data_IF_198719570038
#
_entry.id   IF_198719570038
#
_cell.length_a   1.000
_cell.length_b   1.000
_cell.length_c   1.000
_cell.angle_alpha   90.00
_cell.angle_beta   90.00
_cell.angle_gamma   90.00
#
_symmetry.space_group_name_H-M   'P 1'
#
loop_
_entity.id
_entity.type
_entity.pdbx_description
1 polymer ?
#
# COMPACT_ATOMS: atom_id res chain seq x y z
N UNK A 1 0.65 0.37 17.24
CA UNK A 1 0.17 -0.09 15.33
C UNK A 1 1.05 0.17 14.29
N UNK A 2 1.49 -0.51 13.39
CA UNK A 2 3.02 -0.23 12.73
C UNK A 2 2.41 0.08 11.30
N UNK A 3 3.03 0.68 10.73
CA UNK A 3 2.45 1.07 9.17
C UNK A 3 3.87 0.75 8.01
N UNK A 4 3.48 -0.06 7.32
CA UNK A 4 4.56 -0.70 6.37
C UNK A 4 4.14 0.75 5.05
N UNK A 5 5.30 1.73 4.68
CA UNK A 5 4.95 2.16 3.58
C UNK A 5 5.85 2.38 2.52
N UNK A 6 5.15 2.20 1.47
CA UNK A 6 5.50 1.89 0.28
C UNK A 6 5.84 2.85 -0.54
N UNK A 7 6.71 3.12 -1.25
CA UNK A 7 6.43 4.12 -2.14
C UNK A 7 7.13 3.40 -4.05
N UNK A 8 6.42 4.20 -4.64
CA UNK A 8 6.48 3.92 -6.23
C UNK A 8 6.46 4.79 -6.95
N UNK A 9 7.29 4.81 -8.42
CA UNK A 9 7.30 6.06 -9.45
C UNK A 9 6.88 5.51 -10.58
N UNK A 10 7.20 6.15 -11.44
CA UNK A 10 6.55 5.60 -12.58
C UNK A 10 4.57 6.04 -12.61
N UNK A 11 4.08 6.35 -11.47
CA UNK A 11 2.40 6.61 -11.08
C UNK A 11 2.16 7.76 -12.44
N UNK A 12 2.37 7.77 -13.51
CA UNK A 12 1.76 8.63 -14.46
C UNK A 12 0.04 9.15 -14.50
N UNK A 13 -0.44 9.96 -14.47
CA UNK A 13 -1.85 10.27 -14.60
C UNK A 13 -2.74 9.61 -15.50
N UNK A 14 -2.11 9.00 -16.37
CA UNK A 14 -3.42 7.81 -16.87
C UNK A 14 -3.08 6.71 -16.35
N UNK A 15 -2.51 6.14 -15.86
CA UNK A 15 -2.36 5.19 -14.56
C UNK A 15 -2.90 4.75 -13.48
N UNK A 16 -3.45 6.24 -13.00
CA UNK A 16 -4.05 6.43 -11.93
C UNK A 16 -5.91 5.70 -11.77
N UNK A 17 -6.61 5.68 -12.61
CA UNK A 17 -7.50 4.81 -12.07
C UNK A 17 -7.57 3.28 -12.68
N UNK A 18 -6.30 3.20 -13.17
CA UNK A 18 -6.07 1.56 -13.55
C UNK A 18 -5.64 0.68 -12.35
N UNK A 19 -5.02 1.99 -11.33
CA UNK A 19 -4.35 1.51 -10.46
C UNK A 19 -5.46 1.26 -9.03
N UNK A 20 -6.12 2.83 -9.27
CA UNK A 20 -6.87 2.75 -8.34
C UNK A 20 -7.93 1.42 -8.12
N UNK A 21 -8.47 1.37 -9.62
CA UNK A 21 -9.20 0.00 -9.65
C UNK A 21 -8.71 -1.60 -9.13
N UNK A 22 -7.40 -1.60 -9.67
CA UNK A 22 -6.47 -2.71 -8.83
C UNK A 22 -6.42 -2.74 -7.26
N UNK A 23 -6.17 -1.92 -6.55
CA UNK A 23 -5.69 -1.60 -5.72
C UNK A 23 -7.50 -1.84 -4.83
N UNK A 24 -8.31 -1.62 -5.30
CA UNK A 24 -10.29 -1.87 -4.71
C UNK A 24 -10.33 -3.09 -4.63
N UNK A 25 -10.07 -3.59 -6.20
CA UNK A 25 -10.74 -5.08 -6.61
C UNK A 25 -9.92 -6.15 -6.28
N UNK A 26 -8.64 -5.91 -6.00
CA UNK A 26 -7.38 -6.89 -5.95
C UNK A 26 -7.01 -6.51 -4.51
N UNK A 27 -5.78 -5.62 -4.25
CA UNK A 27 -4.85 -5.77 -3.44
C UNK A 27 -5.38 -5.32 -1.94
N UNK A 28 -6.65 -4.77 -1.54
CA UNK A 28 -7.31 -4.31 -0.40
C UNK A 28 -7.79 -5.66 -0.48
N UNK A 29 -9.17 -6.49 -0.94
CA UNK A 29 -9.08 -7.86 -0.60
C UNK A 29 -8.53 -8.93 0.32
N UNK A 30 -6.79 -9.04 -1.04
CA UNK A 30 -6.19 -10.10 -0.70
C UNK A 30 -5.62 -9.30 0.75
N UNK A 31 -5.23 -8.41 1.02
CA UNK A 31 -4.78 -7.51 2.13
C UNK A 31 -5.67 -8.18 3.55
N UNK A 32 -6.75 -8.48 3.37
CA UNK A 32 -7.97 -8.76 4.23
C UNK A 32 -7.89 -9.82 4.94
N UNK A 33 -7.35 -10.63 4.11
CA UNK A 33 -6.66 -12.45 4.41
C UNK A 33 -5.77 -12.43 5.04
N UNK A 34 -4.81 -11.41 5.64
CA UNK A 34 -3.61 -11.67 6.49
C UNK A 34 -3.84 -11.23 7.52
N UNK A 35 -3.24 -11.93 8.76
CA UNK A 35 -3.66 -11.51 10.25
C UNK A 35 -2.80 -9.84 10.43
N UNK A 36 -3.57 -9.51 11.07
CA UNK A 36 -3.81 -7.92 11.66
C UNK A 36 -3.41 -6.67 11.04
N UNK A 37 -4.01 -6.74 9.53
CA UNK A 37 -4.28 -6.02 8.70
C UNK A 37 -5.41 -4.91 9.26
N UNK A 38 -5.16 -3.70 9.87
CA UNK A 38 -5.67 -2.79 9.99
C UNK A 38 -6.48 -1.51 9.16
N UNK A 39 -5.37 -1.20 8.28
CA UNK A 39 -5.99 -0.64 7.19
C UNK A 39 -5.16 0.04 5.44
N UNK A 40 -5.26 1.05 4.78
CA UNK A 40 -4.54 1.03 3.97
C UNK A 40 -5.06 2.60 3.90
N UNK A 41 -4.00 2.88 2.66
CA UNK A 41 -4.08 4.87 2.58
C UNK A 41 -3.19 4.57 1.47
N UNK A 42 -3.90 5.09 0.37
CA UNK A 42 -3.04 5.40 -1.42
C UNK A 42 -2.72 6.98 -1.70
N UNK A 43 -1.74 7.03 -1.67
CA UNK A 43 -1.44 8.60 -1.75
C UNK A 43 -0.84 8.60 -2.96
N UNK A 44 -1.24 9.95 -3.95
CA UNK A 44 -1.06 10.70 -5.22
C UNK A 44 -0.31 11.20 -5.18
N UNK A 45 1.07 11.78 -5.67
CA UNK A 45 2.16 12.66 -6.38
C UNK A 45 1.48 13.36 -7.57
N UNK A 46 0.51 13.67 -8.01
CA UNK A 46 0.61 13.94 -9.74
C UNK A 46 1.53 15.14 -10.43
N UNK A 47 2.38 15.90 -9.46
CA UNK A 47 3.29 16.56 -9.98
C UNK A 47 5.04 15.73 -10.49
N UNK A 48 5.22 14.90 -9.78
CA UNK A 48 5.97 14.15 -9.69
C UNK A 48 6.28 12.93 -10.29
N UNK A 49 4.63 12.35 -10.69
CA UNK A 49 4.17 10.64 -10.94
C UNK A 49 5.13 9.46 -10.15
N UNK A 50 4.58 10.35 -8.67
CA UNK A 50 4.81 8.97 -7.60
C UNK A 50 3.64 8.83 -7.05
N UNK A 51 3.45 7.92 -6.18
CA UNK A 51 2.45 7.28 -5.66
C UNK A 51 3.18 6.69 -3.92
N UNK A 52 2.29 6.54 -3.04
CA UNK A 52 2.59 5.97 -1.96
C UNK A 52 1.39 5.27 -1.43
N UNK A 53 1.59 3.95 -0.82
CA UNK A 53 0.61 3.19 0.01
C UNK A 53 1.34 2.92 1.55
N UNK A 54 1.03 3.15 2.75
CA UNK A 54 0.54 2.81 3.54
C UNK A 54 -0.49 2.00 3.96
N UNK A 55 0.17 0.55 4.30
CA UNK A 55 -0.52 -0.61 4.64
C UNK A 55 -0.15 -0.40 6.45
N UNK A 56 -1.21 -0.42 7.11
CA UNK A 56 -1.81 -0.43 9.07
C UNK A 56 -1.58 -1.71 9.15
N UNK A 57 -0.97 -2.08 10.76
CA UNK A 57 -0.76 -3.37 10.61
C UNK A 57 -1.08 -3.31 12.25
N UNK A 58 -1.47 -4.32 12.83
CA UNK A 58 -2.23 -4.62 14.27
C UNK A 58 -0.87 -4.39 15.09
N UNK A 59 0.88 -5.09 14.70
CA UNK A 59 1.58 -5.01 15.31
C UNK A 59 3.01 -5.45 14.11
N UNK A 60 4.27 -5.00 14.96
CA UNK A 60 5.25 -5.53 14.12
C UNK A 60 5.16 -7.17 13.82
N UNK A 61 4.94 -8.06 14.55
CA UNK A 61 5.01 -9.10 14.00
C UNK A 61 3.84 -9.27 12.87
N UNK A 62 2.76 -9.65 12.98
CA UNK A 62 1.51 -9.23 11.63
C UNK A 62 2.32 -8.53 10.54
N UNK A 63 3.05 -7.66 10.86
CA UNK A 63 3.39 -6.39 9.03
C UNK A 63 4.67 -7.34 8.91
N UNK A 64 5.42 -7.94 9.68
CA UNK A 64 6.98 -8.69 9.01
C UNK A 64 6.05 -10.01 8.53
N UNK A 65 5.50 -11.00 9.23
CA UNK A 65 5.09 -11.86 8.93
C UNK A 65 4.18 -11.58 7.20
N UNK A 66 2.90 -11.06 6.93
CA UNK A 66 2.59 -10.39 5.89
C UNK A 66 3.48 -10.07 4.64
N UNK A 67 4.74 -9.47 5.04
CA UNK A 67 5.76 -8.87 4.38
C UNK A 67 6.35 -10.19 3.57
N UNK A 68 6.81 -11.29 4.11
CA UNK A 68 7.23 -12.07 3.68
C UNK A 68 6.72 -12.99 2.30
N UNK A 69 5.43 -12.61 2.36
CA UNK A 69 5.11 -13.26 1.23
C UNK A 69 4.38 -11.87 0.10
N UNK A 70 4.17 -11.04 0.99
CA UNK A 70 3.29 -9.59 -0.06
C UNK A 70 4.49 -9.30 -0.81
N UNK A 71 6.11 -8.70 -0.73
CA UNK A 71 7.19 -8.32 -0.96
C UNK A 71 6.54 -8.93 -2.72
N UNK A 72 6.69 -10.49 -3.24
CA UNK A 72 6.81 -10.89 -4.24
C UNK A 72 5.44 -10.10 -4.84
N UNK A 73 4.56 -10.72 -4.18
CA UNK A 73 2.96 -10.39 -4.63
C UNK A 73 2.82 -8.82 -5.02
N UNK A 74 3.53 -7.91 -4.68
CA UNK A 74 3.39 -6.92 -4.85
C UNK A 74 4.26 -6.05 -6.04
N UNK A 75 5.51 -6.80 -6.13
CA UNK A 75 5.92 -6.62 -7.33
C UNK A 75 5.77 -7.19 -8.61
N UNK A 76 5.10 -8.32 -8.56
CA UNK A 76 3.87 -8.21 -9.61
C UNK A 76 3.08 -7.67 -10.03
N UNK A 77 2.14 -7.25 -8.66
CA UNK A 77 0.76 -6.16 -9.20
C UNK A 77 1.61 -4.64 -9.36
N UNK A 78 2.22 -3.99 -9.47
CA UNK A 78 2.84 -3.24 -9.66
C UNK A 78 3.57 -3.29 -10.86
N UNK A 79 4.34 -4.61 -11.70
CA UNK A 79 4.28 -4.55 -12.38
C UNK A 79 3.61 -4.48 -13.73
N UNK A 80 2.60 -5.13 -13.44
CA UNK A 80 1.67 -5.51 -14.13
C UNK A 80 0.65 -4.39 -15.21
N UNK A 81 0.93 -3.32 -13.65
CA UNK A 81 0.80 -1.87 -14.53
C UNK A 81 1.49 -0.83 -14.36
N UNK A 82 2.96 -1.12 -14.98
CA UNK A 82 3.70 -0.46 -14.90
C UNK A 82 4.39 0.58 -13.64
N UNK A 83 4.39 0.48 -12.48
CA UNK A 83 4.87 1.13 -11.51
C UNK A 83 5.86 0.12 -11.00
N UNK A 84 6.73 0.93 -10.47
CA UNK A 84 8.24 0.53 -9.92
C UNK A 84 8.10 0.87 -8.54
N UNK A 85 8.13 -0.03 -7.54
CA UNK A 85 8.38 -0.17 -6.51
C UNK A 85 10.10 0.27 -6.10
N UNK A 86 9.73 1.37 -5.22
CA UNK A 86 11.25 2.54 -4.81
C UNK A 86 11.83 2.06 -3.31
N UNK A 87 10.79 1.71 -2.45
CA UNK A 87 11.18 1.31 -0.88
C UNK A 87 9.81 0.75 -0.56
N UNK A 88 10.06 0.15 0.33
CA UNK A 88 9.04 -0.48 1.60
C UNK A 88 9.43 -0.51 2.93
N UNK A 89 9.28 0.66 3.79
CA UNK A 89 9.94 0.82 5.27
C UNK A 89 8.73 0.44 5.86
N UNK A 90 8.87 -0.21 7.43
CA UNK A 90 8.05 -0.19 8.46
C UNK A 90 8.58 0.84 9.75
N UNK A 91 7.34 1.41 9.86
CA UNK A 91 7.34 2.13 10.93
C UNK A 91 6.63 1.88 11.87
N UNK A 92 6.79 2.18 13.17
CA UNK A 92 6.09 2.29 14.09
C UNK A 92 4.62 3.74 13.87
N UNK A 93 3.91 3.32 14.18
CA UNK A 93 2.89 4.26 14.28
C UNK A 93 2.25 4.59 15.81
N UNK A 94 2.71 5.29 16.53
CA UNK A 94 2.34 5.75 17.78
C UNK A 94 1.24 6.38 18.10
N UNK A 95 0.31 7.16 16.84
CA UNK A 95 -0.58 7.58 16.98
C UNK A 95 -1.43 7.87 15.29
N UNK A 96 -2.75 6.87 14.96
CA UNK A 96 -3.34 6.49 14.38
C UNK A 96 -4.74 6.97 14.78
N UNK A 97 -5.24 8.26 14.20
CA UNK A 97 -6.28 8.74 14.18
C UNK A 97 -7.39 9.08 13.31
N UNK A 98 -8.20 8.42 13.18
CA UNK A 98 -8.72 8.40 11.44
C UNK A 98 -10.26 8.99 11.59
N UNK A 99 -11.04 10.15 11.49
CA UNK A 99 -11.95 10.41 11.36
C UNK A 99 -12.75 9.77 10.32
N UNK A 100 -14.04 9.78 9.94
CA UNK A 100 -14.99 9.37 9.06
C UNK A 100 -14.59 9.73 7.91
N UNK A 101 -13.52 8.95 6.87
CA UNK A 101 -13.20 9.80 5.74
C UNK A 101 -14.57 9.11 4.37
N UNK A 102 -14.30 10.59 3.64
CA UNK A 102 -15.29 10.91 2.63
C UNK A 102 -13.81 10.97 1.07
N UNK A 103 -13.77 9.59 0.30
CA UNK A 103 -13.47 9.46 -0.53
C UNK A 103 -14.10 9.11 -1.99
#
# INVERSE_FOLDING_TARGET
MYARLISFSGADAEKREPAIQTIRETVIPMLRTYDGFAGYIALYDKENSRAKAVLLWESEETAEAAEKELVERRRQITSGIGLTVESADLYEAPIVELEAARV
#
